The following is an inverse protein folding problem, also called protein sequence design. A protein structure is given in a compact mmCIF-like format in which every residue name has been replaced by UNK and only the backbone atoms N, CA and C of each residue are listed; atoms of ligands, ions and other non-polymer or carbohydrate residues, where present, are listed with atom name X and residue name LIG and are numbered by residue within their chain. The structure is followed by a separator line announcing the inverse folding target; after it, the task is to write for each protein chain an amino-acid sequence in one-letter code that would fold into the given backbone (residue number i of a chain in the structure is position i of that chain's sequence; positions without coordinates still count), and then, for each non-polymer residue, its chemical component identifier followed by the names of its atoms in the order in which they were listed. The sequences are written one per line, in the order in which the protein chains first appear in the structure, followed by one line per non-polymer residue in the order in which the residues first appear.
data_IF_407445764263
#
_entry.id   IF_407445764263
#
_cell.length_a   1.000
_cell.length_b   1.000
_cell.length_c   1.000
_cell.angle_alpha   90.00
_cell.angle_beta   90.00
_cell.angle_gamma   90.00
#
_symmetry.space_group_name_H-M   'P 1'
#
loop_
_entity.id
_entity.type
_entity.pdbx_description
1 polymer ?
#
# COMPACT_ATOMS: atom_id res chain seq x y z
N UNK A 1 -19.16 1.33 -23.91
CA UNK A 1 -19.85 1.21 -22.54
C UNK A 1 -19.47 2.35 -21.41
N UNK A 2 -20.21 3.28 -20.92
CA UNK A 2 -20.25 4.06 -20.47
C UNK A 2 -20.23 4.04 -18.99
N UNK A 3 -18.66 3.50 -17.94
CA UNK A 3 -17.98 3.33 -17.04
C UNK A 3 -18.71 4.41 -16.04
N UNK A 4 -19.88 3.92 -15.19
CA UNK A 4 -20.22 4.82 -14.27
C UNK A 4 -19.70 4.93 -12.57
N UNK A 5 -18.94 5.92 -12.65
CA UNK A 5 -18.23 5.79 -11.18
C UNK A 5 -18.65 5.45 -9.96
N UNK A 6 -17.93 4.50 -9.14
CA UNK A 6 -18.79 4.15 -8.32
C UNK A 6 -18.84 5.27 -6.48
N UNK A 7 -19.67 5.74 -6.45
CA UNK A 7 -19.97 6.52 -5.09
C UNK A 7 -19.19 6.51 -3.79
N UNK A 8 -17.78 5.84 -4.06
CA UNK A 8 -16.86 6.02 -2.70
C UNK A 8 -15.71 6.68 -3.68
N UNK A 9 -15.69 6.75 -5.06
CA UNK A 9 -14.79 8.00 -5.66
C UNK A 9 -14.99 8.99 -6.37
N UNK A 10 -16.25 9.42 -5.49
CA UNK A 10 -17.03 10.29 -6.59
C UNK A 10 -15.94 11.92 -5.85
N UNK A 11 -15.59 11.85 -4.36
CA UNK A 11 -14.91 12.91 -3.95
C UNK A 11 -13.54 12.68 -3.97
N UNK A 12 -12.60 13.76 -5.02
CA UNK A 12 -11.34 13.85 -4.72
C UNK A 12 -10.57 13.64 -3.43
N UNK A 13 -9.42 12.80 -3.01
CA UNK A 13 -8.65 13.12 -1.51
C UNK A 13 -8.67 14.32 -1.61
N UNK A 14 -8.97 14.70 -0.11
CA UNK A 14 -9.15 16.10 0.12
C UNK A 14 -8.34 16.52 -0.08
N UNK A 15 -7.45 18.13 -0.58
CA UNK A 15 -6.35 18.55 -0.43
C UNK A 15 -5.66 18.74 0.77
N UNK A 16 -4.76 18.81 1.03
CA UNK A 16 -3.74 18.71 2.23
C UNK A 16 -4.00 19.11 3.20
N UNK A 17 -4.94 19.27 4.25
CA UNK A 17 -5.07 20.50 5.39
C UNK A 17 -4.35 20.51 6.02
N UNK A 18 -3.71 22.15 6.62
CA UNK A 18 -3.00 22.21 7.24
C UNK A 18 -3.52 21.81 8.61
N UNK A 19 -2.96 19.94 9.67
CA UNK A 19 -3.51 19.74 10.79
C UNK A 19 -3.26 20.59 11.89
N UNK A 20 -2.75 21.49 11.82
CA UNK A 20 -2.23 22.64 12.62
C UNK A 20 -3.54 23.99 12.60
N UNK A 21 -4.23 24.23 13.91
CA UNK A 21 -4.94 25.39 13.83
C UNK A 21 -4.66 26.44 12.98
N UNK A 22 -5.49 26.92 12.02
CA UNK A 22 -5.44 28.45 11.16
C UNK A 22 -4.94 29.26 12.43
N UNK A 23 -3.76 30.23 12.09
CA UNK A 23 -3.30 31.18 13.40
C UNK A 23 -4.02 31.77 14.39
N UNK A 24 -3.83 31.69 15.56
CA UNK A 24 -2.95 32.17 16.70
C UNK A 24 -1.94 32.45 16.26
N UNK A 25 -1.39 33.58 16.50
CA UNK A 25 -0.13 34.01 16.97
C UNK A 25 1.14 33.27 17.71
N UNK A 26 0.59 32.52 18.27
CA UNK A 26 0.81 31.49 19.35
C UNK A 26 0.71 29.84 19.22
N UNK A 27 0.92 29.29 17.69
CA UNK A 27 1.43 28.01 17.95
C UNK A 27 2.55 27.24 18.60
N UNK A 28 2.06 26.56 19.74
CA UNK A 28 2.91 25.84 20.67
C UNK A 28 3.85 24.79 19.52
N UNK A 29 3.63 24.77 18.58
CA UNK A 29 4.60 24.07 17.69
C UNK A 29 5.45 25.06 16.77
N UNK A 30 5.02 26.41 16.98
CA UNK A 30 5.89 26.93 16.22
C UNK A 30 5.46 26.76 14.07
N UNK A 31 5.06 25.88 14.01
CA UNK A 31 4.75 26.24 12.53
C UNK A 31 3.87 27.23 11.55
N UNK A 32 4.06 28.18 11.40
CA UNK A 32 3.56 29.18 10.26
C UNK A 32 2.67 28.90 8.81
N UNK A 33 1.64 29.94 9.14
CA UNK A 33 1.35 29.59 7.43
C UNK A 33 2.20 29.58 6.02
N UNK A 34 3.37 30.36 6.26
CA UNK A 34 4.24 30.33 5.25
C UNK A 34 5.05 28.65 5.08
N UNK A 35 5.44 28.50 6.62
CA UNK A 35 6.35 27.19 6.90
C UNK A 35 5.38 25.79 6.06
N UNK A 36 3.83 25.97 6.33
CA UNK A 36 2.80 24.88 5.71
C UNK A 36 2.77 25.07 4.12
N UNK A 37 3.21 26.89 3.89
CA UNK A 37 2.93 26.88 1.90
C UNK A 37 3.92 26.10 1.32
N UNK A 38 5.45 26.33 2.32
CA UNK A 38 6.60 25.79 2.01
C UNK A 38 7.24 24.43 1.68
N UNK A 39 6.34 23.71 3.01
CA UNK A 39 6.19 21.97 3.04
C UNK A 39 5.26 21.55 1.98
N UNK A 40 4.01 22.23 1.86
CA UNK A 40 3.23 21.52 0.71
C UNK A 40 3.74 22.14 -0.91
N UNK A 41 4.40 23.15 -0.75
CA UNK A 41 5.09 23.30 -2.42
C UNK A 41 6.16 22.35 -2.47
N UNK A 42 7.05 22.05 -1.69
CA UNK A 42 7.92 20.61 -1.59
C UNK A 42 7.80 19.60 -1.65
N UNK A 43 6.24 19.49 -0.96
CA UNK A 43 5.36 18.00 -1.24
C UNK A 43 5.00 17.61 -2.73
N UNK A 44 4.23 18.96 -2.90
CA UNK A 44 3.20 19.16 -4.35
C UNK A 44 4.69 19.31 -5.74
N UNK A 45 5.93 19.43 -5.40
CA UNK A 45 7.22 19.10 -6.23
C UNK A 45 7.59 18.01 -6.04
N UNK A 46 7.75 17.15 -4.76
CA UNK A 46 8.12 16.16 -4.72
C UNK A 46 6.94 14.67 -5.40
N UNK A 47 5.95 15.45 -5.36
CA UNK A 47 4.71 14.44 -5.76
C UNK A 47 3.65 15.54 -6.81
N UNK A 48 3.79 15.30 -7.71
CA UNK A 48 3.13 16.51 -8.76
C UNK A 48 1.79 15.89 -8.91
N UNK A 49 1.71 14.41 -8.32
CA UNK A 49 0.56 13.90 -8.97
C UNK A 49 -0.79 14.08 -8.12
N UNK A 50 -0.12 14.38 -6.61
CA UNK A 50 -0.72 15.41 -6.07
C UNK A 50 -2.18 16.95 -6.20
N UNK A 51 -1.47 17.52 -7.11
CA UNK A 51 -2.68 18.89 -8.02
C UNK A 51 -3.73 18.09 -8.73
N UNK A 52 -4.54 19.03 -8.25
CA UNK A 52 -6.15 18.65 -8.81
C UNK A 52 -6.35 18.53 -10.44
N UNK A 53 -5.04 18.91 -10.64
CA UNK A 53 -5.16 18.71 -12.31
C UNK A 53 -4.32 17.55 -12.76
N UNK A 54 -3.31 17.11 -11.95
CA UNK A 54 -3.14 15.68 -12.19
C UNK A 54 -3.89 14.48 -12.00
N UNK A 55 -4.96 14.41 -12.39
CA UNK A 55 -6.06 13.49 -12.06
C UNK A 55 -6.15 12.61 -13.84
N UNK A 56 -6.43 11.18 -13.79
CA UNK A 56 -6.84 10.27 -15.19
C UNK A 56 -7.75 10.54 -16.11
N UNK A 57 -7.94 10.19 -17.02
CA UNK A 57 -10.09 10.73 -17.63
C UNK A 57 -10.87 9.89 -16.33
N UNK A 58 -10.64 9.04 -15.84
CA UNK A 58 -11.21 8.69 -15.02
C UNK A 58 -11.88 9.48 -13.91
N UNK A 59 -10.71 10.58 -13.23
CA UNK A 59 -10.55 10.88 -12.18
C UNK A 59 -9.82 10.56 -11.14
N UNK A 60 -9.32 9.90 -11.28
CA UNK A 60 -8.18 8.95 -10.20
C UNK A 60 -6.83 9.91 -9.85
N UNK A 61 -6.22 9.94 -8.96
CA UNK A 61 -4.98 10.58 -8.48
C UNK A 61 -4.14 10.07 -9.57
N UNK A 62 -2.74 10.98 -10.11
CA UNK A 62 -1.86 11.05 -11.25
C UNK A 62 -1.16 9.64 -10.96
N UNK A 63 -0.85 8.75 -9.37
CA UNK A 63 -0.59 8.17 -8.89
C UNK A 63 -1.23 6.58 -8.87
N UNK A 64 -2.38 6.50 -9.47
CA UNK A 64 -3.11 5.50 -9.81
C UNK A 64 -2.51 4.47 -10.99
N UNK A 65 -1.59 4.90 -11.28
CA UNK A 65 -0.74 3.88 -12.11
C UNK A 65 0.24 3.15 -11.14
N UNK A 66 0.44 3.25 -10.36
CA UNK A 66 1.44 2.31 -9.20
C UNK A 66 0.31 1.18 -8.74
N UNK A 67 -1.42 1.59 -8.51
CA UNK A 67 -1.88 0.26 -8.13
C UNK A 67 -2.16 -0.55 -9.44
N UNK A 68 -2.16 0.18 -10.82
CA UNK A 68 -1.97 -0.97 -11.93
C UNK A 68 -0.81 -2.22 -11.89
N UNK A 69 0.28 -1.42 -11.71
CA UNK A 69 1.32 -2.20 -11.60
C UNK A 69 1.97 -3.13 -10.96
N UNK A 70 1.03 -2.41 -9.29
CA UNK A 70 0.75 -3.75 -8.20
C UNK A 70 -0.02 -5.21 -8.97
N UNK A 71 -1.22 -4.65 -9.54
CA UNK A 71 -2.14 -5.74 -9.78
C UNK A 71 -1.50 -6.45 -10.88
N UNK A 72 -1.08 -5.57 -11.93
CA UNK A 72 0.07 -6.30 -13.33
C UNK A 72 1.00 -7.16 -12.87
N UNK A 73 1.72 -7.32 -11.57
CA UNK A 73 3.10 -8.26 -10.89
C UNK A 73 2.11 -9.70 -10.33
N UNK A 74 0.96 -9.01 -9.38
CA UNK A 74 -0.25 -9.46 -8.86
C UNK A 74 -0.51 -11.19 -9.63
N UNK A 75 -0.60 -10.53 -11.22
CA UNK A 75 -1.24 -10.98 -12.69
C UNK A 75 -0.15 -12.32 -12.58
N UNK A 76 0.59 -11.59 -13.15
CA UNK A 76 2.39 -12.43 -13.33
C UNK A 76 2.37 -13.29 -12.64
N UNK A 77 2.95 -12.99 -11.30
CA UNK A 77 3.17 -14.23 -10.58
C UNK A 77 1.91 -15.42 -10.22
N UNK A 78 0.49 -15.26 -10.52
CA UNK A 78 -0.45 -16.12 -10.59
C UNK A 78 -0.56 -17.27 -11.83
N UNK A 79 -0.76 -16.51 -13.13
CA UNK A 79 -0.50 -16.92 -14.36
C UNK A 79 0.59 -17.13 -15.01
N UNK A 80 1.94 -16.35 -14.39
CA UNK A 80 2.88 -16.50 -15.42
C UNK A 80 3.65 -18.28 -15.85
N UNK A 81 3.98 -18.91 -17.20
CA UNK A 81 4.03 -19.93 -17.33
C UNK A 81 5.87 -20.12 -17.70
N UNK A 82 6.48 -19.05 -17.27
CA UNK A 82 7.86 -19.59 -17.23
C UNK A 82 8.86 -20.38 -16.18
N UNK A 83 9.50 -21.13 -16.48
CA UNK A 83 10.14 -22.18 -15.64
C UNK A 83 10.50 -21.66 -14.32
N UNK A 84 11.26 -20.33 -13.93
CA UNK A 84 11.64 -19.41 -12.80
C UNK A 84 10.26 -19.24 -12.43
N UNK A 85 9.16 -18.62 -12.87
CA UNK A 85 8.31 -18.24 -12.49
C UNK A 85 6.72 -19.28 -11.99
N UNK A 86 7.03 -20.11 -12.54
CA UNK A 86 6.40 -21.29 -11.79
C UNK A 86 7.71 -21.92 -10.74
N UNK A 87 8.47 -22.12 -10.58
CA UNK A 87 9.37 -22.45 -9.38
C UNK A 87 9.07 -21.58 -8.05
N UNK A 88 8.97 -20.12 -8.52
CA UNK A 88 8.88 -19.04 -7.43
C UNK A 88 7.25 -18.99 -6.81
N UNK A 89 6.66 -19.31 -7.75
CA UNK A 89 5.25 -19.43 -7.22
C UNK A 89 5.08 -20.82 -6.62
N UNK A 90 5.58 -22.08 -7.04
CA UNK A 90 5.49 -23.43 -6.32
C UNK A 90 6.04 -22.91 -4.58
N UNK A 91 7.16 -22.13 -4.96
CA UNK A 91 7.87 -21.41 -3.51
C UNK A 91 6.86 -20.83 -2.17
N UNK A 92 5.81 -19.94 -2.98
CA UNK A 92 4.66 -19.21 -2.06
C UNK A 92 3.56 -20.60 -1.87
N UNK A 93 3.25 -21.37 -2.91
CA UNK A 93 1.91 -22.83 -2.71
C UNK A 93 2.55 -23.42 -1.35
N UNK A 94 3.59 -23.72 -1.27
CA UNK A 94 4.79 -24.22 0.00
C UNK A 94 4.65 -23.58 1.42
N UNK A 95 4.87 -22.42 1.29
CA UNK A 95 4.48 -21.61 2.41
C UNK A 95 2.83 -21.94 2.82
N UNK A 96 2.31 -21.34 1.89
CA UNK A 96 0.56 -21.71 2.08
C UNK A 96 -0.03 -23.02 2.49
N UNK A 97 0.40 -24.44 1.90
CA UNK A 97 0.47 -25.33 2.26
C UNK A 97 1.12 -25.87 3.63
N UNK A 98 1.76 -25.22 4.54
CA UNK A 98 2.14 -25.29 5.59
C UNK A 98 1.52 -24.14 6.73
N UNK A 99 1.10 -23.21 6.59
CA UNK A 99 0.21 -22.35 7.22
C UNK A 99 -1.07 -23.29 7.87
N UNK A 100 -1.25 -23.15 9.09
CA UNK A 100 -3.11 -23.38 9.03
C UNK A 100 -3.87 -22.53 8.84
N UNK A 101 -4.56 -22.14 9.83
CA UNK A 101 -5.82 -21.28 9.49
C UNK A 101 -5.23 -19.93 9.70
N UNK A 102 -5.62 -19.44 9.35
CA UNK A 102 -5.41 -17.70 9.67
C UNK A 102 -6.73 -16.90 8.94
N UNK A 103 -6.92 -16.08 10.35
CA UNK A 103 -7.75 -15.23 10.75
C UNK A 103 -7.21 -13.77 9.92
N UNK A 104 -6.28 -13.08 10.36
CA UNK A 104 -5.33 -11.83 9.82
C UNK A 104 -3.94 -12.28 9.29
N UNK A 105 -3.79 -11.36 8.38
CA UNK A 105 -2.74 -11.35 7.97
C UNK A 105 -1.87 -9.96 7.81
N UNK A 106 -0.73 -9.60 8.50
CA UNK A 106 -0.32 -8.33 9.20
C UNK A 106 1.17 -8.20 8.08
N UNK A 107 1.20 -7.12 7.56
CA UNK A 107 2.28 -6.81 6.72
C UNK A 107 3.19 -5.86 7.36
N UNK A 108 4.11 -5.59 8.13
CA UNK A 108 4.99 -5.42 8.45
C UNK A 108 6.07 -4.94 7.80
N UNK A 109 5.97 -3.72 7.53
CA UNK A 109 7.08 -3.08 6.48
C UNK A 109 7.09 -3.33 5.05
N UNK A 110 6.97 -2.68 3.89
CA UNK A 110 7.00 -3.12 2.62
C UNK A 110 8.12 -1.57 2.11
N UNK A 111 9.30 -1.87 1.57
CA UNK A 111 10.80 -1.63 1.06
C UNK A 111 11.41 -2.12 0.30
N UNK A 112 12.96 -1.32 0.28
CA UNK A 112 13.58 -2.12 -0.69
C UNK A 112 14.65 -3.56 0.00
N UNK A 113 14.62 -4.26 -0.90
CA UNK A 113 15.40 -5.52 -0.88
C UNK A 113 16.92 -5.08 -1.08
N UNK A 114 17.83 -4.80 0.11
CA UNK A 114 19.50 -5.39 0.49
C UNK A 114 19.90 -5.87 -0.96
N UNK A 115 20.43 -5.56 -1.55
CA UNK A 115 21.56 -5.82 -2.95
C UNK A 115 20.29 -5.99 -4.47
N UNK A 116 19.77 -5.26 -3.98
CA UNK A 116 18.82 -5.94 -5.36
C UNK A 116 19.07 -4.28 -6.20
N UNK A 117 18.91 -4.06 -7.37
CA UNK A 117 19.22 -3.15 -8.22
C UNK A 117 17.11 -2.34 -8.62
N UNK A 118 16.54 -2.49 -7.86
CA UNK A 118 15.43 -1.90 -7.59
C UNK A 118 15.35 -0.77 -6.82
N UNK A 119 14.28 -0.03 -7.55
CA UNK A 119 13.70 1.36 -6.68
C UNK A 119 12.95 0.89 -6.04
N UNK A 120 13.29 1.77 -4.75
CA UNK A 120 12.44 1.61 -3.71
C UNK A 120 10.90 1.44 -3.80
N UNK A 121 10.03 2.19 -5.10
CA UNK A 121 8.90 2.13 -5.50
C UNK A 121 8.50 0.61 -6.34
N UNK A 122 9.73 0.08 -7.06
CA UNK A 122 9.40 -1.51 -7.77
C UNK A 122 9.50 -2.55 -6.45
N UNK A 123 10.62 -2.05 -5.59
CA UNK A 123 10.67 -3.00 -4.51
C UNK A 123 9.37 -2.89 -3.38
N UNK A 124 8.20 -1.90 -3.44
CA UNK A 124 6.97 -1.71 -2.96
C UNK A 124 6.14 -2.39 -3.65
N UNK A 125 5.73 -2.25 -4.71
CA UNK A 125 4.94 -2.84 -5.80
C UNK A 125 5.47 -4.27 -5.84
N UNK A 126 6.46 -5.05 -5.91
CA UNK A 126 6.93 -6.38 -5.64
C UNK A 126 6.24 -7.05 -4.51
N UNK A 127 6.85 -6.46 -3.36
CA UNK A 127 6.39 -6.78 -2.20
C UNK A 127 4.74 -6.78 -1.81
N UNK A 128 3.98 -5.86 -2.23
CA UNK A 128 2.91 -5.55 -2.13
C UNK A 128 1.96 -6.82 -3.13
N UNK A 129 2.67 -7.09 -4.20
CA UNK A 129 1.54 -8.05 -4.95
C UNK A 129 1.81 -9.67 -4.23
N UNK A 130 3.66 -9.77 -3.67
CA UNK A 130 3.48 -10.83 -3.11
C UNK A 130 3.00 -11.19 -2.09
N UNK A 131 2.67 -10.27 -1.33
CA UNK A 131 1.91 -10.13 -0.41
C UNK A 131 -0.01 -10.55 -0.51
N UNK A 132 -0.09 -9.71 -1.47
CA UNK A 132 -1.67 -9.90 -2.22
C UNK A 132 -2.19 -11.10 -2.33
N UNK A 133 -0.68 -11.72 -3.22
CA UNK A 133 -0.70 -13.30 -3.91
C UNK A 133 -1.14 -14.38 -2.87
N UNK A 134 0.24 -14.35 -1.85
CA UNK A 134 0.02 -15.16 -0.50
C UNK A 134 -1.55 -15.13 0.56
N UNK A 135 -1.77 -13.66 0.79
CA UNK A 135 -3.42 -13.87 0.93
C UNK A 135 -4.24 -14.54 0.11
N UNK A 136 -4.68 -14.22 -0.98
CA UNK A 136 -5.33 -14.65 -1.86
C UNK A 136 -5.48 -16.44 -2.17
N UNK A 137 -4.14 -16.70 -1.98
CA UNK A 137 -4.07 -18.21 -1.66
C UNK A 137 -4.51 -18.64 -0.30
N UNK A 138 -4.27 -18.30 0.56
CA UNK A 138 -4.81 -18.69 2.13
C UNK A 138 -5.87 -18.43 2.39
N UNK A 139 -6.56 -17.39 1.61
CA UNK A 139 -7.91 -17.11 1.12
C UNK A 139 -8.63 -18.25 0.52
N UNK A 140 -8.40 -18.70 -0.86
CA UNK A 140 -8.58 -19.98 -1.29
C UNK A 140 -8.64 -21.05 -0.20
N UNK A 141 -7.54 -20.98 -0.13
CA UNK A 141 -7.18 -22.94 0.74
C UNK A 141 -8.19 -22.98 1.79
N UNK A 142 -8.51 -21.83 2.86
CA UNK A 142 -9.17 -21.70 3.69
C UNK A 142 -11.19 -21.20 3.36
N UNK A 143 -11.29 -21.03 1.93
CA UNK A 143 -12.28 -20.62 1.58
C UNK A 143 -13.17 -19.58 2.29
N UNK A 144 -12.47 -18.45 2.78
CA UNK A 144 -12.72 -17.54 3.61
C UNK A 144 -11.78 -16.21 3.73
N UNK A 145 -12.29 -15.22 3.55
CA UNK A 145 -11.63 -13.85 3.11
C UNK A 145 -10.94 -13.37 4.54
N UNK A 146 -9.71 -13.04 4.91
CA UNK A 146 -8.65 -12.70 5.57
C UNK A 146 -8.88 -11.52 6.07
N UNK A 147 -8.42 -10.37 7.02
CA UNK A 147 -8.12 -9.31 7.16
C UNK A 147 -6.55 -8.88 7.00
N UNK A 148 -6.87 -7.76 6.29
CA UNK A 148 -5.22 -7.65 5.79
C UNK A 148 -5.02 -6.41 6.35
N UNK A 149 -3.94 -6.40 7.47
CA UNK A 149 -3.27 -4.93 8.24
C UNK A 149 -2.35 -4.88 7.91
N UNK A 150 -1.53 -3.23 7.79
CA UNK A 150 -0.24 -2.81 7.20
C UNK A 150 -0.08 -2.16 8.73
N UNK A 151 1.39 -2.05 8.71
CA UNK A 151 2.11 -1.47 9.45
C UNK A 151 3.43 -0.86 8.35
N UNK A 152 3.80 0.45 8.30
CA UNK A 152 5.25 1.26 7.97
C UNK A 152 5.17 2.31 8.19
N UNK A 153 6.09 3.41 9.40
CA UNK A 153 6.00 4.33 9.74
C UNK A 153 6.47 5.30 8.47
N UNK A 154 6.95 4.24 7.45
CA UNK A 154 7.57 5.25 6.00
C UNK A 154 6.59 5.58 5.18
N UNK A 155 5.50 4.84 5.53
CA UNK A 155 4.25 4.64 4.10
C UNK A 155 4.09 6.35 3.63
N UNK A 156 4.24 6.33 1.81
CA UNK A 156 4.19 7.55 1.86
C UNK A 156 3.01 7.62 1.00
N UNK A 157 2.40 8.59 0.93
CA UNK A 157 0.72 9.20 0.78
C UNK A 157 0.50 8.09 -1.05
N UNK A 158 1.44 8.06 -1.74
CA UNK A 158 0.99 7.01 -3.18
C UNK A 158 0.59 5.81 -2.34
N UNK A 159 1.59 5.17 -1.66
CA UNK A 159 1.60 3.84 -1.38
C UNK A 159 0.60 3.58 -0.04
N UNK A 160 -0.27 4.22 0.70
CA UNK A 160 -1.09 4.15 1.82
C UNK A 160 -2.76 4.57 0.68
N UNK A 161 -2.58 4.98 -0.18
CA UNK A 161 -3.58 4.74 -1.31
C UNK A 161 -3.83 3.38 -2.37
N UNK A 162 -2.74 2.67 -2.85
CA UNK A 162 -3.05 1.56 -2.68
C UNK A 162 -3.02 0.57 -1.70
N UNK A 163 -2.53 1.00 -0.64
CA UNK A 163 -2.91 -0.51 -0.10
C UNK A 163 -4.15 -0.02 0.31
N UNK A 164 -5.04 1.10 0.45
CA UNK A 164 -6.34 1.29 0.67
C UNK A 164 -7.13 0.42 -0.35
N UNK A 165 -6.99 0.78 -1.76
CA UNK A 165 -7.34 0.20 -2.89
C UNK A 165 -7.35 -1.62 -2.78
N UNK A 166 -5.78 -1.95 -2.00
CA UNK A 166 -5.97 -3.25 -1.70
C UNK A 166 -7.23 -4.07 -0.86
N UNK A 167 -7.53 -3.00 -0.02
CA UNK A 167 -9.02 -3.55 1.08
C UNK A 167 -7.56 -3.58 2.47
N UNK A 168 -6.86 -3.33 2.45
CA UNK A 168 -6.07 -3.18 3.73
C UNK A 168 -6.31 -1.86 4.67
N UNK A 169 -6.07 -2.40 5.77
CA UNK A 169 -6.57 -1.55 7.18
C UNK A 169 -5.08 -0.98 7.41
N UNK A 170 -4.41 0.37 7.51
CA UNK A 170 -3.46 0.84 7.90
C UNK A 170 -3.20 1.11 9.44
N UNK A 171 -2.26 1.17 10.09
CA UNK A 171 -2.32 1.17 11.50
C UNK A 171 -0.69 2.18 11.53
N UNK A 172 -0.93 2.97 12.52
CA UNK A 172 0.22 3.45 13.08
C UNK A 172 0.74 2.54 14.44
N UNK A 173 2.32 2.76 13.87
CA UNK A 173 2.91 1.92 14.80
C UNK A 173 2.75 2.37 15.98
N UNK A 174 2.83 1.25 17.41
CA UNK A 174 2.76 -0.04 17.49
C UNK A 174 1.62 -1.05 17.05
N UNK A 175 0.51 -0.20 16.13
CA UNK A 175 -0.85 -1.10 16.54
C UNK A 175 -1.13 -2.06 15.72
N UNK A 176 0.08 -2.79 14.76
CA UNK A 176 0.25 -4.03 13.86
C UNK A 176 0.17 -5.15 15.11
N UNK A 177 0.76 -5.16 16.52
CA UNK A 177 1.09 -5.98 17.54
C UNK A 177 -0.44 -6.07 18.08
N UNK A 178 -1.65 -5.54 17.97
CA UNK A 178 -2.94 -5.57 18.75
C UNK A 178 -3.67 -6.51 17.27
N UNK A 179 -3.58 -6.98 16.47
CA UNK A 179 -3.95 -7.73 15.42
C UNK A 179 -2.68 -8.88 15.42
N UNK A 180 -1.97 -9.53 15.72
CA UNK A 180 -1.00 -10.42 15.83
C UNK A 180 -1.61 -11.57 16.68
N UNK A 181 -2.27 -12.75 16.32
CA UNK A 181 -2.88 -13.44 17.46
C UNK A 181 -1.77 -15.13 16.88
N UNK A 182 -2.21 -16.16 17.37
CA UNK A 182 -1.70 -17.63 16.55
C UNK A 182 -2.27 -17.97 15.65
N UNK A 183 -3.22 -17.27 14.97
CA UNK A 183 -3.49 -17.40 13.70
C UNK A 183 -3.40 -16.65 12.60
N UNK A 184 -2.64 -15.47 13.00
CA UNK A 184 -1.63 -14.78 12.40
C UNK A 184 -0.65 -14.75 10.73
N UNK A 185 -1.00 -15.02 9.80
CA UNK A 185 0.11 -14.60 9.03
C UNK A 185 0.81 -13.47 9.04
N UNK A 186 1.79 -13.25 9.38
CA UNK A 186 3.03 -12.15 9.46
C UNK A 186 3.73 -12.01 8.03
N UNK A 187 4.06 -11.47 7.69
CA UNK A 187 4.43 -10.80 6.59
C UNK A 187 5.90 -9.71 6.83
N UNK A 188 6.69 -10.04 6.71
CA UNK A 188 7.70 -9.25 7.33
C UNK A 188 9.38 -9.74 7.20
N UNK A 189 9.23 -8.89 5.11
CA UNK A 189 10.30 -9.02 3.92
C UNK A 189 11.64 -8.08 5.40
N UNK A 190 12.77 -8.98 5.25
CA UNK A 190 14.33 -8.21 5.67
C UNK A 190 14.39 -7.58 4.94
N UNK A 191 14.36 -6.48 5.41
CA UNK A 191 14.79 -4.71 4.89
C UNK A 191 16.26 -4.74 6.02
N UNK A 192 17.10 -4.37 4.87
CA UNK A 192 18.24 -3.55 5.39
C UNK A 192 18.90 -2.39 5.54
#
# INVERSE_FOLDING_TARGET
MDYKRPSHWAKLPPAPTNPFPRETTNSWAGIYLEDWKNALSDFLGKYPEFREEDHDAAGRPGYHWQWRSVMARKNEIMTHTQPDRQEFRASLQYIVDKTDHVDTAVCLVLGKFENVELSAEEAFQHQLAMFLVLCEMLEIKQNTKIKTIFQDPRFEPPEEYVIALAGGEIVKHPGALEHMTENSFVFAPYLV
#
